data_IF_847753628380
#
_entry.id   IF_847753628380
#
_cell.length_a   1.000
_cell.length_b   1.000
_cell.length_c   1.000
_cell.angle_alpha   90.00
_cell.angle_beta   90.00
_cell.angle_gamma   90.00
#
_symmetry.space_group_name_H-M   'P 1'
#
loop_
_entity.id
_entity.type
_entity.pdbx_description
1 polymer ?
#
# COMPACT_ATOMS: atom_id res chain seq x y z
N UNK A 1 11.13 0.14 -18.40
CA UNK A 1 10.96 0.58 -17.43
C UNK A 1 11.50 0.62 -15.73
N UNK A 2 11.80 1.03 -15.41
CA UNK A 2 12.76 0.57 -13.65
C UNK A 2 11.33 1.68 -13.09
N UNK A 3 10.35 0.51 -12.30
CA UNK A 3 9.54 0.74 -11.42
C UNK A 3 10.00 0.21 -9.96
N UNK A 4 9.31 0.77 -8.80
CA UNK A 4 10.00 0.92 -7.38
C UNK A 4 8.85 0.77 -7.24
N UNK A 5 8.80 -1.01 -6.58
CA UNK A 5 7.68 -0.73 -5.46
C UNK A 5 7.95 -1.13 -3.81
N UNK A 6 7.30 -0.26 -3.30
CA UNK A 6 6.91 0.29 -2.12
C UNK A 6 6.15 -0.98 -1.44
N UNK A 7 6.52 -1.30 -0.58
CA UNK A 7 5.86 -2.75 0.14
C UNK A 7 6.21 -4.36 -0.59
N UNK A 8 7.38 -4.57 -1.80
CA UNK A 8 7.60 -4.94 -2.60
C UNK A 8 7.92 -6.34 -2.10
N UNK A 9 7.97 -6.93 -0.93
CA UNK A 9 8.33 -8.01 -0.11
C UNK A 9 6.89 -8.53 0.18
N UNK A 10 6.17 -7.49 0.86
CA UNK A 10 4.54 -8.13 1.20
C UNK A 10 3.87 -8.69 0.49
N UNK A 11 2.71 -9.00 0.54
CA UNK A 11 1.62 -9.84 0.16
C UNK A 11 1.42 -9.21 -1.43
N UNK A 12 0.90 -8.05 -1.31
CA UNK A 12 0.43 -8.05 -2.94
C UNK A 12 2.13 -7.51 -3.97
N UNK A 13 2.89 -6.84 -3.31
CA UNK A 13 4.55 -6.39 -3.81
C UNK A 13 5.15 -7.83 -4.39
N UNK A 14 5.05 -9.15 -3.69
CA UNK A 14 5.76 -10.08 -3.73
C UNK A 14 5.22 -10.74 -5.18
N UNK A 15 3.71 -10.39 -5.31
CA UNK A 15 3.19 -10.98 -6.50
C UNK A 15 3.00 -10.19 -7.99
N UNK A 16 3.41 -8.87 -7.14
CA UNK A 16 3.65 -7.93 -8.43
C UNK A 16 5.09 -7.85 -9.24
N UNK A 17 5.99 -7.39 -7.98
CA UNK A 17 7.25 -7.56 -9.08
C UNK A 17 7.54 -8.86 -9.75
N UNK A 18 7.33 -10.20 -9.78
CA UNK A 18 7.64 -11.18 -11.03
C UNK A 18 6.88 -10.55 -11.85
N UNK A 19 5.48 -10.35 -11.66
CA UNK A 19 4.91 -9.76 -13.25
C UNK A 19 5.38 -9.06 -14.15
N UNK A 20 5.63 -7.24 -13.39
CA UNK A 20 6.66 -6.67 -13.94
C UNK A 20 7.81 -6.93 -14.55
N UNK A 21 8.41 -8.12 -14.10
CA UNK A 21 9.69 -8.47 -14.61
C UNK A 21 9.46 -9.26 -15.55
N UNK A 22 8.15 -9.89 -15.64
CA UNK A 22 7.98 -11.27 -17.09
C UNK A 22 6.88 -9.82 -18.15
N UNK A 23 6.60 -9.23 -17.64
CA UNK A 23 6.01 -7.97 -18.67
C UNK A 23 7.02 -7.08 -18.99
N UNK A 24 8.35 -7.36 -19.02
CA UNK A 24 9.98 -6.93 -19.37
C UNK A 24 9.94 -5.33 -19.17
N UNK A 25 9.26 -4.80 -17.69
CA UNK A 25 9.94 -3.93 -16.95
C UNK A 25 11.58 -4.58 -15.70
N UNK A 26 11.22 -3.35 -15.20
CA UNK A 26 13.19 -3.66 -14.00
C UNK A 26 12.33 -2.82 -13.25
N UNK A 27 11.45 -4.05 -12.49
CA UNK A 27 10.94 -3.57 -11.19
C UNK A 27 12.45 -3.38 -9.27
N UNK A 28 11.87 -2.90 -8.88
CA UNK A 28 13.07 -2.56 -7.96
C UNK A 28 11.86 -3.17 -6.50
N UNK A 29 12.03 -4.05 -5.49
CA UNK A 29 11.22 -4.59 -4.39
C UNK A 29 12.02 -3.47 -3.41
N UNK A 30 11.21 -2.58 -2.77
CA UNK A 30 11.31 -1.95 -1.83
C UNK A 30 10.85 -2.01 -0.47
N UNK A 31 11.42 -2.11 0.50
CA UNK A 31 10.76 -2.20 1.74
C UNK A 31 11.96 -2.35 2.81
N UNK A 32 11.86 -2.29 4.12
CA UNK A 32 12.65 -1.76 5.27
C UNK A 32 13.83 -3.38 5.65
N UNK A 33 13.15 -4.51 4.65
CA UNK A 33 13.87 -5.34 5.23
C UNK A 33 15.16 -6.00 3.38
N UNK A 34 14.54 -5.15 2.57
CA UNK A 34 15.92 -4.53 1.33
C UNK A 34 16.40 -3.13 1.68
N UNK A 35 16.73 -2.42 2.90
CA UNK A 35 17.29 -0.99 2.84
C UNK A 35 16.35 0.12 2.61
N UNK A 36 15.11 0.11 2.74
CA UNK A 36 14.16 1.00 2.05
C UNK A 36 13.10 1.15 2.93
N UNK A 37 13.04 2.53 4.00
CA UNK A 37 12.04 2.46 4.65
C UNK A 37 11.68 4.17 4.48
N UNK A 38 10.18 3.84 4.29
CA UNK A 38 9.04 5.19 3.54
C UNK A 38 8.57 5.76 4.75
N UNK A 39 9.15 5.48 6.16
CA UNK A 39 8.16 6.41 7.25
C UNK A 39 10.13 7.07 7.90
N UNK A 40 11.43 6.80 7.31
CA UNK A 40 12.28 7.21 7.70
C UNK A 40 12.87 8.21 6.56
N UNK A 41 12.71 7.80 5.33
CA UNK A 41 12.97 8.30 4.11
C UNK A 41 14.23 7.76 4.02
N UNK A 42 15.07 6.33 4.56
CA UNK A 42 16.47 5.87 4.35
C UNK A 42 15.98 4.94 3.10
N UNK A 43 17.36 5.18 2.36
CA UNK A 43 17.05 4.19 0.71
C UNK A 43 16.73 4.72 -0.27
N UNK A 44 15.48 5.54 0.33
CA UNK A 44 14.66 5.85 -0.85
C UNK A 44 15.37 7.04 -1.72
N UNK A 45 15.99 7.75 -1.68
CA UNK A 45 17.02 8.46 -3.15
C UNK A 45 17.27 7.49 -3.93
N UNK A 46 18.30 6.74 -3.34
CA UNK A 46 19.00 5.78 -4.34
C UNK A 46 18.25 4.87 -5.09
N UNK A 47 16.64 4.03 -4.04
CA UNK A 47 16.06 3.03 -4.90
C UNK A 47 15.02 3.96 -6.23
N UNK A 48 14.81 5.75 -5.71
CA UNK A 48 14.08 6.04 -6.65
C UNK A 48 14.87 6.61 -8.18
N UNK A 49 16.23 6.58 -7.93
CA UNK A 49 17.52 6.96 -8.89
C UNK A 49 17.47 6.48 -10.19
N UNK A 50 16.31 7.29 -11.28
CA UNK A 50 16.28 6.66 -12.63
C UNK A 50 14.54 6.08 -12.53
N UNK A 51 14.34 5.77 -11.60
CA UNK A 51 12.49 5.80 -11.53
C UNK A 51 11.61 6.30 -12.33
N UNK A 52 10.75 5.06 -13.18
CA UNK A 52 9.83 6.16 -13.89
C UNK A 52 8.61 6.09 -13.01
N UNK A 53 8.32 5.13 -12.57
CA UNK A 53 6.82 4.78 -11.67
C UNK A 53 7.42 3.78 -10.79
N UNK A 54 6.82 4.64 -9.76
CA UNK A 54 6.59 4.33 -8.04
C UNK A 54 5.13 3.62 -8.04
N UNK A 55 5.21 2.72 -7.71
CA UNK A 55 3.69 1.38 -6.88
C UNK A 55 4.12 1.28 -5.32
N UNK A 56 3.23 2.12 -4.54
CA UNK A 56 2.84 1.79 -3.18
C UNK A 56 1.86 0.72 -3.01
N UNK A 57 2.23 0.38 -2.43
CA UNK A 57 1.39 -1.57 -1.96
C UNK A 57 1.51 -1.30 -0.33
N UNK A 58 2.64 -0.33 0.23
CA UNK A 58 2.68 -0.61 1.83
C UNK A 58 1.81 -0.90 2.45
N UNK A 59 1.47 -1.33 3.82
CA UNK A 59 0.18 -1.37 4.77
C UNK A 59 1.06 -1.02 6.05
N UNK A 60 0.74 -0.69 6.96
CA UNK A 60 0.82 -0.35 8.24
C UNK A 60 1.09 -1.70 9.20
N UNK A 61 2.22 -1.51 9.94
CA UNK A 61 2.69 -3.05 10.59
C UNK A 61 2.04 -2.86 11.86
N UNK A 62 1.28 -1.93 12.32
CA UNK A 62 0.19 -2.13 13.48
C UNK A 62 -1.39 -1.45 12.94
N UNK A 63 -2.42 -1.98 13.63
CA UNK A 63 -3.57 -1.39 13.36
C UNK A 63 -4.28 -0.77 13.99
N UNK A 64 -3.72 0.01 15.38
CA UNK A 64 -4.03 1.09 16.46
C UNK A 64 -4.29 2.72 15.69
N UNK A 65 -5.33 3.27 15.83
CA UNK A 65 -5.88 4.11 14.82
C UNK A 65 -4.52 5.67 14.72
N UNK A 66 -3.55 5.51 15.69
CA UNK A 66 -2.52 6.57 15.51
C UNK A 66 -1.53 6.36 14.77
N UNK A 67 -1.34 4.60 15.09
CA UNK A 67 -0.17 3.95 14.52
C UNK A 67 -0.45 4.27 12.79
N UNK A 68 -1.67 4.07 12.70
CA UNK A 68 -2.13 3.28 11.26
C UNK A 68 -1.68 5.40 10.53
N UNK A 69 -2.60 5.88 10.88
CA UNK A 69 -2.11 7.16 10.70
C UNK A 69 -1.25 8.11 10.56
N UNK A 70 -0.32 7.80 11.46
CA UNK A 70 1.43 8.05 11.41
C UNK A 70 1.93 6.99 10.01
N UNK A 71 1.66 5.66 10.12
CA UNK A 71 2.56 5.05 9.00
C UNK A 71 2.40 5.87 7.76
N UNK A 72 0.69 6.00 7.53
CA UNK A 72 0.14 6.70 5.79
C UNK A 72 0.81 7.98 5.49
N UNK A 73 0.42 8.97 6.39
CA UNK A 73 0.61 9.87 6.48
C UNK A 73 2.41 9.84 6.51
N UNK A 74 2.67 9.73 6.74
CA UNK A 74 4.31 10.48 7.00
C UNK A 74 5.03 9.14 5.86
N UNK A 75 5.00 8.17 5.36
CA UNK A 75 5.51 7.64 3.94
C UNK A 75 5.09 8.34 2.99
N UNK A 76 3.78 8.30 2.68
CA UNK A 76 2.98 9.13 1.82
C UNK A 76 3.61 10.61 1.35
N UNK A 77 4.05 11.36 2.45
CA UNK A 77 4.96 12.87 2.47
C UNK A 77 5.92 12.55 2.03
N UNK A 78 7.06 11.35 2.60
CA UNK A 78 8.26 11.27 2.29
C UNK A 78 8.47 10.46 0.99
N UNK A 79 7.25 9.82 0.43
CA UNK A 79 7.62 9.29 -0.90
C UNK A 79 7.22 10.47 -1.82
N UNK A 80 6.30 11.05 -1.83
CA UNK A 80 5.87 12.20 -2.74
C UNK A 80 7.22 13.17 -2.90
N UNK A 81 7.56 13.15 -1.54
CA UNK A 81 8.85 14.25 -1.43
C UNK A 81 10.18 13.90 -2.59
N UNK A 82 10.54 12.55 -2.49
CA UNK A 82 11.83 12.03 -2.75
C UNK A 82 11.20 11.68 -4.15
N UNK A 83 9.93 11.30 -4.69
CA UNK A 83 9.78 10.92 -6.51
C UNK A 83 9.85 12.37 -6.76
N UNK A 84 9.79 13.67 -6.01
CA UNK A 84 9.62 15.00 -6.94
C UNK A 84 11.18 15.01 -7.13
N UNK A 85 11.67 15.14 -6.54
CA UNK A 85 13.22 15.38 -6.19
C UNK A 85 13.85 14.40 -7.23
N UNK A 86 13.48 12.98 -7.22
CA UNK A 86 13.94 11.92 -8.41
C UNK A 86 13.06 12.05 -10.42
N UNK A 87 12.26 12.95 -10.04
CA UNK A 87 11.66 13.40 -11.43
C UNK A 87 10.90 12.24 -11.22
N UNK A 88 10.40 11.57 -10.98
CA UNK A 88 9.20 10.19 -11.13
C UNK A 88 8.03 10.86 -12.10
N UNK A 89 7.95 9.63 -13.00
CA UNK A 89 6.74 10.68 -14.00
C UNK A 89 5.53 10.06 -13.70
N UNK A 90 5.40 9.19 -12.67
CA UNK A 90 4.27 8.35 -12.16
C UNK A 90 3.72 7.89 -10.74
N UNK A 91 2.85 7.98 -10.34
CA UNK A 91 2.37 7.02 -8.55
C UNK A 91 1.13 6.90 -8.97
N UNK A 92 1.56 5.38 -8.70
CA UNK A 92 0.28 4.12 -8.37
C UNK A 92 0.58 3.53 -6.59
N UNK A 93 -0.71 4.23 -6.62
CA UNK A 93 -1.09 3.98 -5.02
C UNK A 93 -2.55 2.62 -4.87
N UNK A 94 -1.78 1.41 -4.28
CA UNK A 94 -2.90 0.80 -3.92
C UNK A 94 -3.84 1.18 -2.11
N UNK A 95 -5.22 1.09 -2.85
CA UNK A 95 -6.03 1.85 -1.58
C UNK A 95 -7.28 0.97 -1.55
N UNK A 96 -8.60 1.14 -0.74
CA UNK A 96 -9.63 0.20 -0.50
C UNK A 96 -10.49 0.97 -0.81
N UNK A 97 -12.03 -0.24 -1.45
CA UNK A 97 -13.01 0.45 -2.01
C UNK A 97 -13.72 0.81 -0.32
N UNK A 98 -14.48 1.99 -0.67
CA UNK A 98 -15.49 2.77 0.64
C UNK A 98 -14.54 3.39 1.54
N UNK A 99 -13.11 3.62 1.46
CA UNK A 99 -12.66 4.14 2.10
C UNK A 99 -13.71 5.35 3.20
N UNK A 100 -14.42 6.01 2.06
CA UNK A 100 -15.14 7.47 2.44
C UNK A 100 -16.53 7.15 3.37
N UNK A 101 -16.90 6.06 2.92
CA UNK A 101 -18.11 5.36 4.20
C UNK A 101 -17.91 5.17 5.28
N UNK A 102 -16.63 4.59 5.66
CA UNK A 102 -15.86 3.69 7.11
C UNK A 102 -15.16 4.64 7.36
N UNK A 103 -15.86 6.15 7.83
CA UNK A 103 -15.47 7.21 8.81
C UNK A 103 -14.85 6.72 10.13
N UNK A 104 -15.61 5.42 10.52
CA UNK A 104 -15.35 5.16 12.36
C UNK A 104 -13.87 4.26 12.29
N UNK A 105 -13.34 3.70 11.48
CA UNK A 105 -12.36 2.82 11.32
C UNK A 105 -11.09 3.84 10.64
N UNK A 106 -10.12 4.09 11.94
CA UNK A 106 -9.01 4.38 11.61
C UNK A 106 -7.99 4.29 10.84
N UNK A 107 -8.47 3.34 10.00
CA UNK A 107 -7.59 2.17 9.02
C UNK A 107 -8.01 3.35 7.53
N UNK A 108 -9.59 3.06 7.58
CA UNK A 108 -10.02 3.63 6.59
C UNK A 108 -9.82 5.51 6.68
N UNK A 109 -9.54 6.26 7.61
CA UNK A 109 -9.31 7.54 7.93
C UNK A 109 -8.12 7.88 7.38
N UNK A 110 -6.72 7.28 7.79
CA UNK A 110 -5.63 7.22 7.25
C UNK A 110 -5.66 6.83 5.34
N UNK A 111 -6.21 5.66 5.19
CA UNK A 111 -6.46 5.72 3.67
C UNK A 111 -6.71 7.03 2.77
N UNK A 112 -8.19 7.57 3.17
CA UNK A 112 -8.34 8.89 3.02
C UNK A 112 -7.13 9.98 2.76
N UNK A 113 -6.42 10.20 3.88
CA UNK A 113 -5.66 10.67 4.24
C UNK A 113 -3.95 10.63 3.12
N UNK A 114 -4.09 9.65 3.30
CA UNK A 114 -2.84 8.80 2.02
C UNK A 114 -3.47 9.54 0.74
N UNK A 115 -4.85 9.50 0.03
CA UNK A 115 -5.29 9.29 -0.63
C UNK A 115 -5.59 11.02 -1.29
N UNK A 116 -5.92 11.76 -0.15
CA UNK A 116 -5.74 13.41 -0.27
C UNK A 116 -4.40 13.89 -0.61
N UNK A 117 -3.25 13.11 0.02
CA UNK A 117 -2.09 13.62 -0.23
C UNK A 117 -1.61 13.53 -1.37
N UNK A 118 -1.75 12.28 -2.55
CA UNK A 118 -1.62 11.89 -3.91
C UNK A 118 -2.55 13.04 -4.73
N UNK A 119 -3.37 13.01 -4.07
CA UNK A 119 -4.43 14.08 -5.10
C UNK A 119 -3.90 15.61 -5.01
N UNK A 120 -2.94 15.45 -3.99
CA UNK A 120 -2.73 17.18 -4.23
C UNK A 120 -1.25 17.27 -4.76
N UNK A 121 -0.40 15.99 -4.96
CA UNK A 121 0.85 16.26 -5.28
C UNK A 121 0.96 16.48 -7.06
N UNK A 122 1.93 16.96 -7.54
CA UNK A 122 2.14 17.53 -8.90
C UNK A 122 2.39 16.38 -9.62
N UNK A 123 2.90 15.32 -9.07
CA UNK A 123 2.81 14.26 -10.02
C UNK A 123 1.75 13.24 -10.54
N UNK A 124 1.65 12.95 -11.85
CA UNK A 124 0.59 12.42 -12.46
C UNK A 124 0.47 10.42 -11.44
N UNK A 125 -0.85 10.41 -11.14
CA UNK A 125 -1.21 9.37 -10.27
C UNK A 125 -2.14 8.62 -10.54
N UNK A 126 -2.13 7.12 -10.65
CA UNK A 126 -3.60 6.53 -10.00
C UNK A 126 -3.57 5.61 -8.57
N UNK A 127 -4.68 5.77 -8.26
CA UNK A 127 -5.49 5.16 -6.91
C UNK A 127 -6.18 3.88 -7.75
N UNK A 128 -5.85 2.65 -7.33
CA UNK A 128 -6.77 1.52 -7.42
C UNK A 128 -6.90 1.10 -6.09
N UNK A 129 -8.84 0.79 -6.37
CA UNK A 129 -9.17 0.84 -4.95
C UNK A 129 -9.24 -0.89 -5.44
N UNK A 130 -8.83 -1.97 -4.59
CA UNK A 130 -8.96 -3.11 -3.97
C UNK A 130 -10.39 -3.41 -2.77
N UNK A 131 -10.98 -5.02 -3.16
CA UNK A 131 -12.09 -5.23 -1.96
C UNK A 131 -10.73 -5.72 -0.96
N UNK A 132 -11.42 -6.36 0.24
CA UNK A 132 -10.62 -7.44 0.76
C UNK A 132 -9.88 -8.62 0.41
N UNK A 133 -8.98 -9.25 0.90
CA UNK A 133 -7.79 -10.39 0.29
C UNK A 133 -8.69 -11.44 0.62
N UNK A 134 -8.74 -12.68 -0.10
CA UNK A 134 -8.82 -13.91 0.40
C UNK A 134 -8.02 -14.35 1.63
N UNK A 135 -6.70 -14.02 1.31
CA UNK A 135 -5.47 -14.35 2.33
C UNK A 135 -5.83 -13.98 3.75
N UNK A 136 -6.54 -12.77 4.14
CA UNK A 136 -7.14 -12.15 5.29
C UNK A 136 -8.11 -13.19 6.02
N UNK A 137 -8.83 -14.14 5.30
CA UNK A 137 -10.13 -14.35 6.03
C UNK A 137 -9.63 -15.18 6.93
N UNK A 138 -9.17 -15.90 6.96
CA UNK A 138 -8.03 -16.78 8.06
C UNK A 138 -7.80 -15.58 9.55
N UNK A 139 -7.24 -14.55 9.19
CA UNK A 139 -7.19 -14.32 10.48
C UNK A 139 -7.83 -12.74 11.00
N UNK A 140 -9.00 -12.26 9.61
CA UNK A 140 -10.13 -11.69 10.22
C UNK A 140 -11.07 -13.24 10.93
N UNK A 141 -11.10 -14.12 10.23
CA UNK A 141 -11.87 -15.53 11.49
C UNK A 141 -11.75 -15.34 12.84
N UNK A 142 -9.91 -15.66 13.07
CA UNK A 142 -9.16 -15.87 14.25
C UNK A 142 -9.04 -14.77 15.30
N UNK A 143 -9.39 -13.43 14.63
CA UNK A 143 -9.44 -12.08 15.64
C UNK A 143 -10.84 -12.13 16.08
N UNK A 144 -11.91 -12.76 15.37
CA UNK A 144 -13.18 -12.60 15.89
C UNK A 144 -13.64 -14.01 16.81
N UNK A 145 -12.85 -14.80 16.70
CA UNK A 145 -13.05 -16.14 17.42
C UNK A 145 -12.54 -15.82 18.94
N UNK A 146 -14.07 -16.04 19.63
CA UNK A 146 -13.92 -15.69 21.30
C UNK A 146 -14.03 -17.89 21.96
N UNK A 147 -13.33 -18.70 22.51
CA UNK A 147 -13.52 -19.57 22.41
C UNK A 147 -13.30 -20.63 21.36
N UNK A 148 -14.96 -21.38 21.44
CA UNK A 148 -15.28 -21.61 20.22
C UNK A 148 -16.90 -21.02 19.40
N UNK A 149 -16.46 -19.82 19.75
CA UNK A 149 -17.56 -18.92 18.68
C UNK A 149 -17.00 -17.76 17.64
N UNK A 150 -17.23 -17.93 16.72
CA UNK A 150 -16.36 -17.06 15.41
C UNK A 150 -18.20 -15.98 15.66
N UNK A 151 -17.47 -14.59 16.20
CA UNK A 151 -18.60 -13.35 16.02
C UNK A 151 -18.12 -12.15 14.69
N UNK A 152 -18.84 -12.84 13.78
CA UNK A 152 -18.81 -11.55 12.52
C UNK A 152 -20.05 -10.94 12.71
N UNK A 153 -19.59 -9.44 12.19
CA UNK A 153 -20.68 -8.29 11.92
C UNK A 153 -21.17 -9.28 10.38
N UNK A 154 -22.66 -9.52 10.18
CA UNK A 154 -23.58 -9.38 9.14
C UNK A 154 -23.25 -7.82 8.06
N UNK A 155 -22.65 -8.34 7.54
CA UNK A 155 -22.05 -7.36 6.41
C UNK A 155 -21.89 -8.23 5.27
N UNK A 156 -21.96 -7.27 3.88
CA UNK A 156 -21.76 -8.32 2.86
C UNK A 156 -19.94 -8.04 2.61
N UNK A 157 -19.58 -9.08 2.30
CA UNK A 157 -18.01 -9.32 2.48
C UNK A 157 -17.57 -9.74 0.68
N UNK A 158 -17.02 -9.09 -0.06
CA UNK A 158 -16.78 -9.51 -1.36
C UNK A 158 -15.04 -9.53 -1.63
N UNK A 159 -14.20 -10.70 -0.91
CA UNK A 159 -13.24 -10.45 -1.38
C UNK A 159 -12.49 -10.97 -2.45
N UNK A 160 -11.48 -10.88 -2.95
CA UNK A 160 -11.24 -10.82 -4.25
C UNK A 160 -9.44 -11.36 -3.89
N UNK A 161 -8.73 -12.61 -5.03
CA UNK A 161 -7.04 -12.95 -4.27
C UNK A 161 -5.84 -11.92 -4.83
N UNK A 162 -5.41 -11.84 -4.07
CA UNK A 162 -4.25 -10.97 -3.90
C UNK A 162 -3.32 -10.80 -5.24
N UNK A 163 -3.49 -12.38 -5.98
CA UNK A 163 -3.04 -12.08 -7.10
C UNK A 163 -3.74 -11.22 -8.35
N UNK A 164 -4.71 -11.20 -8.07
CA UNK A 164 -5.57 -10.36 -9.23
C UNK A 164 -5.59 -9.30 -9.40
N UNK A 165 -4.88 -8.80 -8.06
CA UNK A 165 -4.87 -7.32 -7.88
C UNK A 165 -3.18 -6.86 -7.87
N UNK A 166 -2.49 -7.94 -7.87
CA UNK A 166 -1.13 -7.55 -8.77
C UNK A 166 -1.20 -7.64 -10.16
#
# INVERSE_FOLDING_TARGET
>A
MKIVVIGGTGLIGSRLVPKLRESGHDPVAASPAMGVNAITGEGLSEALQGAQVLVDVSNAPDWADDAVMHFFQTSSQNLLAAEAAAGVGHHVALSVVGSDRLSESGYFRAKIVQEELIRGASIPYTIVHATQFFEFVEGIADAATDGNLVRLPHALFQPMAADDVA
#
